data_IF_809803418394
#
_entry.id   IF_809803418394
#
_cell.length_a   1.000
_cell.length_b   1.000
_cell.length_c   1.000
_cell.angle_alpha   90.00
_cell.angle_beta   90.00
_cell.angle_gamma   90.00
#
_symmetry.space_group_name_H-M   'P 1'
#
loop_
_entity.id
_entity.type
_entity.pdbx_description
1 polymer ?
#
# COMPACT_ATOMS: atom_id res chain seq x y z
N UNK A 1 5.33 -9.20 -8.36
CA UNK A 1 4.50 -9.14 -7.01
C UNK A 1 3.69 -7.57 -6.76
N UNK A 2 4.34 -6.50 -6.31
CA UNK A 2 4.00 -5.72 -5.91
C UNK A 2 3.12 -4.80 -7.12
N UNK A 3 3.35 -4.56 -7.99
CA UNK A 3 2.45 -4.52 -9.04
C UNK A 3 1.40 -5.25 -9.07
N UNK A 4 1.41 -6.40 -9.09
CA UNK A 4 -0.11 -6.99 -8.93
C UNK A 4 -0.93 -6.68 -7.51
N UNK A 5 0.03 -6.37 -6.74
CA UNK A 5 -1.04 -6.02 -5.25
C UNK A 5 -1.47 -4.75 -5.23
N UNK A 6 -0.97 -3.40 -6.54
CA UNK A 6 -1.51 -2.28 -6.49
C UNK A 6 -2.45 -2.03 -7.69
N UNK A 7 -2.62 -3.06 -8.96
CA UNK A 7 -3.68 -3.47 -9.68
C UNK A 7 -5.02 -3.99 -8.71
N UNK A 8 -4.65 -4.75 -8.16
CA UNK A 8 -5.82 -5.10 -7.23
C UNK A 8 -6.35 -4.36 -6.29
N UNK A 9 -5.55 -3.46 -5.44
CA UNK A 9 -6.20 -2.49 -5.02
C UNK A 9 -7.18 -1.95 -5.33
N UNK A 10 -6.15 -1.05 -6.38
CA UNK A 10 -7.02 -0.57 -7.32
C UNK A 10 -8.38 -0.81 -8.16
N UNK A 11 -8.43 -2.35 -8.49
CA UNK A 11 -9.62 -2.81 -9.24
C UNK A 11 -10.69 -2.58 -8.35
N UNK A 12 -9.85 -2.56 -6.84
CA UNK A 12 -11.34 -2.99 -5.83
C UNK A 12 -11.70 -1.76 -4.92
N UNK A 13 -11.11 -0.55 -5.13
CA UNK A 13 -11.31 0.90 -4.65
C UNK A 13 -12.49 1.48 -6.11
N UNK A 14 -11.88 1.08 -7.33
CA UNK A 14 -13.11 1.88 -8.28
C UNK A 14 -14.16 0.84 -8.37
N UNK A 15 -13.92 -0.95 -8.48
CA UNK A 15 -15.12 -1.39 -8.75
C UNK A 15 -15.03 -1.60 -10.21
N UNK A 16 -14.04 -1.39 -11.16
CA UNK A 16 -14.31 -1.44 -12.35
C UNK A 16 -12.67 -2.07 -13.18
N UNK A 17 -12.13 -2.44 -14.15
CA UNK A 17 -11.00 -2.87 -14.32
C UNK A 17 -10.46 -1.34 -15.29
N UNK A 18 -11.49 -1.26 -16.47
CA UNK A 18 -11.50 -0.21 -17.07
C UNK A 18 -10.80 1.25 -15.89
N UNK A 19 -11.12 1.30 -14.65
CA UNK A 19 -10.95 2.67 -14.27
C UNK A 19 -10.00 2.73 -13.52
N UNK A 20 -9.30 1.31 -13.16
CA UNK A 20 -8.43 1.00 -12.37
C UNK A 20 -7.27 1.05 -13.32
N UNK A 21 -6.94 0.22 -14.70
CA UNK A 21 -5.85 0.36 -15.38
C UNK A 21 -6.15 2.11 -15.72
N UNK A 22 -6.96 2.81 -16.27
CA UNK A 22 -6.57 4.24 -16.46
C UNK A 22 -5.87 4.66 -15.63
N UNK A 23 -6.24 4.87 -14.24
CA UNK A 23 -5.48 5.23 -12.83
C UNK A 23 -3.90 4.53 -13.29
N UNK A 24 -3.70 3.58 -13.46
CA UNK A 24 -2.36 2.82 -12.98
C UNK A 24 -1.98 3.11 -14.67
N UNK A 25 -2.19 3.57 -15.86
CA UNK A 25 -1.84 3.73 -16.96
C UNK A 25 -1.22 2.32 -17.47
N UNK A 26 -2.22 1.17 -17.38
CA UNK A 26 -2.29 -0.05 -18.10
C UNK A 26 -3.72 -0.40 -18.73
N UNK A 27 -3.34 -1.26 -19.79
CA UNK A 27 -4.59 -1.82 -20.19
C UNK A 27 -5.61 -2.83 -19.94
N UNK A 28 -6.70 -2.90 -20.26
CA UNK A 28 -7.61 -3.85 -19.41
C UNK A 28 -6.87 -5.20 -19.57
N UNK A 29 -6.37 -5.55 -20.77
CA UNK A 29 -5.76 -6.83 -19.95
C UNK A 29 -4.66 -7.57 -19.90
N UNK A 30 -3.77 -5.89 -19.58
CA UNK A 30 -3.00 -6.30 -18.22
C UNK A 30 -3.38 -5.95 -16.93
N UNK A 31 -4.52 -5.88 -16.57
CA UNK A 31 -5.19 -5.49 -15.13
C UNK A 31 -5.66 -6.70 -15.17
N UNK A 32 -6.37 -7.04 -15.51
CA UNK A 32 -6.83 -8.68 -15.75
C UNK A 32 -5.99 -9.92 -15.57
N UNK A 33 -4.35 -9.43 -15.98
CA UNK A 33 -3.12 -10.44 -16.19
C UNK A 33 -3.08 -10.53 -14.81
N UNK A 34 -2.95 -8.98 -14.10
CA UNK A 34 -2.41 -8.85 -12.90
C UNK A 34 -3.16 -9.83 -11.88
N UNK A 35 -4.32 -9.44 -11.82
CA UNK A 35 -5.56 -10.43 -10.81
C UNK A 35 -5.58 -11.75 -11.06
N UNK A 36 -5.41 -12.20 -12.33
CA UNK A 36 -5.23 -13.86 -12.90
C UNK A 36 -3.55 -14.21 -12.60
N UNK A 37 -3.13 -13.76 -12.04
CA UNK A 37 -1.87 -14.19 -11.61
C UNK A 37 -1.79 -14.03 -10.09
N UNK A 38 -2.55 -12.75 -9.56
CA UNK A 38 -2.72 -13.40 -8.32
C UNK A 38 -3.44 -14.11 -7.62
N UNK A 39 -4.86 -14.57 -8.04
CA UNK A 39 -5.27 -15.49 -7.94
C UNK A 39 -4.47 -16.96 -8.26
N UNK A 40 -3.65 -17.01 -8.98
CA UNK A 40 -2.95 -18.73 -9.30
C UNK A 40 -1.51 -17.97 -8.64
N UNK A 41 -1.09 -17.02 -7.81
CA UNK A 41 -0.24 -17.26 -6.52
C UNK A 41 -1.09 -17.81 -5.29
N UNK A 42 -2.00 -17.29 -4.86
CA UNK A 42 -2.94 -17.37 -4.00
C UNK A 42 -3.63 -19.03 -3.62
N UNK A 43 -4.02 -19.37 -5.38
CA UNK A 43 -4.95 -20.49 -5.79
C UNK A 43 -6.67 -20.09 -4.72
N UNK A 44 -7.04 -19.11 -4.87
CA UNK A 44 -8.03 -18.65 -4.66
C UNK A 44 -8.66 -17.84 -5.72
N UNK A 45 -9.86 -17.48 -5.73
CA UNK A 45 -11.09 -16.55 -6.61
C UNK A 45 -10.54 -15.24 -5.63
N UNK A 46 -10.30 -14.19 -6.46
CA UNK A 46 -10.17 -12.95 -5.72
C UNK A 46 -11.72 -11.98 -5.84
N UNK A 47 -11.74 -12.38 -7.64
CA UNK A 47 -13.16 -11.53 -7.93
C UNK A 47 -13.75 -12.31 -8.79
N UNK A 48 -15.38 -12.16 -8.01
CA UNK A 48 -15.86 -12.72 -9.19
C UNK A 48 -16.73 -11.69 -10.18
N UNK A 49 -16.71 -11.94 -11.84
CA UNK A 49 -17.85 -11.52 -12.87
C UNK A 49 -18.34 -11.77 -12.96
N UNK A 50 -19.58 -10.67 -13.40
CA UNK A 50 -21.00 -10.80 -13.80
C UNK A 50 -20.61 -10.10 -15.17
N UNK A 51 -20.63 -11.07 -16.03
CA UNK A 51 -20.63 -10.92 -17.71
C UNK A 51 -22.03 -9.86 -17.61
N UNK A 52 -22.93 -10.63 -17.16
CA UNK A 52 -24.47 -9.29 -17.22
C UNK A 52 -25.13 -8.08 -17.55
N UNK A 53 -24.32 -7.92 -15.90
CA UNK A 53 -23.81 -6.76 -15.20
C UNK A 53 -22.94 -5.63 -14.95
N UNK A 54 -21.92 -6.35 -15.84
CA UNK A 54 -20.41 -5.96 -15.60
C UNK A 54 -20.32 -5.22 -14.64
N UNK A 55 -20.63 -5.84 -13.81
CA UNK A 55 -20.27 -5.03 -11.85
C UNK A 55 -19.02 -6.94 -11.84
N UNK A 56 -18.40 -6.76 -10.49
CA UNK A 56 -17.64 -7.30 -10.25
C UNK A 56 -17.78 -7.15 -8.92
N UNK A 57 -17.50 -8.43 -7.87
CA UNK A 57 -17.81 -8.94 -6.69
C UNK A 57 -16.98 -9.29 -6.08
N UNK A 58 -16.26 -8.81 -5.13
CA UNK A 58 -14.83 -9.44 -4.01
C UNK A 58 -15.14 -10.49 -3.28
N UNK A 59 -14.63 -11.57 -3.56
CA UNK A 59 -14.49 -12.49 -2.61
C UNK A 59 -14.56 -12.30 -1.19
N UNK A 60 -14.51 -13.43 -0.57
CA UNK A 60 -13.93 -13.18 1.15
C UNK A 60 -12.39 -13.27 1.09
N UNK A 61 -12.11 -14.14 0.01
CA UNK A 61 -10.37 -13.94 0.13
C UNK A 61 -9.91 -13.20 -0.62
N UNK A 62 -10.95 -12.18 -1.53
CA UNK A 62 -10.65 -10.75 -1.77
C UNK A 62 -10.43 -9.76 -0.99
N UNK A 63 -11.64 -9.58 -0.16
CA UNK A 63 -11.37 -8.39 1.21
C UNK A 63 -10.11 -8.74 1.92
N UNK A 64 -9.56 -10.14 1.95
CA UNK A 64 -8.84 -10.61 3.33
C UNK A 64 -7.60 -9.70 2.28
N UNK A 65 -7.02 -9.88 0.79
CA UNK A 65 -6.47 -9.94 0.35
C UNK A 65 -6.12 -8.12 0.52
N UNK A 66 -7.18 -7.54 -0.41
CA UNK A 66 -7.24 -5.83 -0.32
C UNK A 66 -6.63 -5.49 1.05
N UNK A 67 -7.33 -6.01 2.35
CA UNK A 67 -6.66 -5.04 3.21
C UNK A 67 -5.42 -5.60 3.64
N UNK A 68 -4.66 -6.74 3.26
CA UNK A 68 -3.03 -6.95 3.49
C UNK A 68 -2.53 -6.14 2.56
N UNK A 69 -2.82 -6.00 1.21
CA UNK A 69 -2.45 -5.72 0.13
C UNK A 69 -1.99 -4.19 0.69
N UNK A 70 -2.90 -3.58 1.05
CA UNK A 70 -2.94 -1.96 1.59
C UNK A 70 -1.57 -2.31 2.75
N UNK A 71 -1.73 -2.87 3.48
CA UNK A 71 -0.73 -3.43 4.57
C UNK A 71 0.74 -3.27 4.02
N UNK A 72 0.77 -4.16 3.15
CA UNK A 72 1.98 -4.63 2.63
C UNK A 72 2.92 -3.37 1.69
N UNK A 73 1.67 -2.43 1.09
CA UNK A 73 2.27 -1.36 0.05
C UNK A 73 2.99 -0.30 1.01
N UNK A 74 1.70 0.09 1.70
CA UNK A 74 2.25 0.62 2.70
C UNK A 74 3.23 0.70 3.85
N UNK A 75 3.89 -0.35 4.05
CA UNK A 75 5.52 -1.29 4.67
C UNK A 75 6.29 -1.12 3.76
N UNK A 76 6.18 -1.00 2.31
CA UNK A 76 7.25 -1.31 1.51
C UNK A 76 7.30 0.37 1.49
N UNK A 77 6.42 1.22 1.20
CA UNK A 77 6.75 2.90 1.19
C UNK A 77 7.23 3.22 2.35
N UNK A 78 7.24 3.03 3.36
CA UNK A 78 8.14 2.92 4.76
C UNK A 78 9.57 2.75 4.94
N UNK A 79 9.11 1.49 3.97
CA UNK A 79 10.82 0.60 4.23
C UNK A 79 11.81 1.24 2.70
N UNK A 80 11.14 1.86 2.18
CA UNK A 80 11.45 3.17 0.99
C UNK A 80 12.34 4.08 1.49
N UNK A 81 11.32 4.85 2.09
CA UNK A 81 11.81 6.46 3.26
C UNK A 81 12.94 5.83 3.90
N UNK A 82 12.96 4.26 4.96
CA UNK A 82 13.91 4.47 6.16
C UNK A 82 15.25 4.18 5.33
N UNK A 83 15.41 3.33 4.22
CA UNK A 83 16.34 3.42 3.01
C UNK A 83 16.80 4.75 2.73
N UNK A 84 16.15 5.27 2.03
CA UNK A 84 16.37 7.01 1.83
C UNK A 84 17.13 7.32 2.59
N UNK A 85 16.68 7.26 3.84
CA UNK A 85 17.15 8.32 5.13
C UNK A 85 18.58 7.74 5.36
N UNK A 86 18.70 6.46 5.23
CA UNK A 86 20.18 5.86 5.35
C UNK A 86 21.29 6.62 4.62
N UNK A 87 20.73 6.44 3.20
CA UNK A 87 21.57 6.67 2.23
C UNK A 87 21.98 8.08 2.11
N UNK A 88 20.96 9.03 2.87
CA UNK A 88 21.30 11.11 2.95
C UNK A 88 22.02 10.91 4.74
N UNK A 89 22.84 10.03 4.86
CA UNK A 89 23.16 10.17 6.36
C UNK A 89 23.31 11.96 6.74
N UNK A 90 23.97 12.32 6.20
CA UNK A 90 24.75 13.79 6.28
C UNK A 90 23.97 14.77 6.04
N UNK A 91 22.77 14.74 5.70
CA UNK A 91 21.75 15.54 5.33
C UNK A 91 20.53 14.90 5.66
N UNK A 92 20.53 13.91 6.67
CA UNK A 92 19.45 13.24 7.48
C UNK A 92 18.48 13.90 8.92
N UNK A 93 19.85 14.29 9.30
CA UNK A 93 18.63 15.85 10.38
C UNK A 93 17.79 16.73 9.57
N UNK A 94 18.21 17.03 9.15
CA UNK A 94 17.26 18.10 8.43
C UNK A 94 16.35 17.83 7.49
N UNK A 95 16.54 16.13 6.99
CA UNK A 95 15.16 15.80 6.68
C UNK A 95 13.97 15.39 7.65
N UNK A 96 14.51 15.07 8.54
CA UNK A 96 13.90 14.39 10.03
C UNK A 96 13.13 15.75 10.26
N UNK A 97 13.70 16.71 10.55
CA UNK A 97 13.40 18.21 11.23
C UNK A 97 11.96 18.67 10.16
N UNK A 98 12.14 18.95 8.93
CA UNK A 98 10.85 18.99 8.06
C UNK A 98 9.99 18.25 8.19
N UNK A 99 10.15 16.82 8.03
CA UNK A 99 9.26 15.65 8.10
C UNK A 99 8.38 16.01 9.36
N UNK A 100 8.86 16.27 10.54
CA UNK A 100 8.70 16.44 12.05
C UNK A 100 7.36 17.79 12.10
N UNK A 101 7.83 18.51 10.81
CA UNK A 101 7.34 19.98 10.83
C UNK A 101 5.25 19.61 9.95
N UNK A 102 5.96 18.60 9.10
CA UNK A 102 4.81 18.14 8.64
C UNK A 102 3.78 17.07 9.35
N UNK A 103 4.84 16.40 10.07
CA UNK A 103 3.86 15.19 10.69
C UNK A 103 3.33 15.98 12.21
N UNK A 104 3.28 16.98 12.34
CA UNK A 104 2.09 17.24 13.55
C UNK A 104 0.71 17.27 13.60
N UNK A 105 0.57 17.08 11.63
CA UNK A 105 -1.09 16.53 11.65
C UNK A 105 -0.84 14.59 11.28
N UNK A 106 -0.31 14.12 10.46
CA UNK A 106 0.28 12.57 10.22
C UNK A 106 0.71 11.68 10.81
N UNK A 107 1.64 12.00 11.27
CA UNK A 107 2.76 11.70 12.01
C UNK A 107 2.05 10.87 13.18
N UNK A 108 1.33 11.64 14.26
CA UNK A 108 0.96 10.52 15.16
C UNK A 108 0.04 9.45 15.20
N UNK A 109 -0.97 9.51 13.93
CA UNK A 109 -1.52 8.69 13.64
C UNK A 109 -0.35 7.28 13.06
N UNK A 110 0.55 7.69 12.23
CA UNK A 110 1.36 6.85 11.74
C UNK A 110 2.29 6.21 13.28
N UNK A 111 2.92 6.91 14.21
CA UNK A 111 4.12 6.36 14.71
C UNK A 111 2.73 5.96 16.04
N UNK A 112 1.18 5.58 16.12
CA UNK A 112 0.77 4.72 16.67
C UNK A 112 0.55 3.57 16.33
N UNK A 113 -0.04 3.53 15.30
CA UNK A 113 -0.07 2.44 14.48
C UNK A 113 1.26 2.04 14.05
N UNK A 114 2.45 2.47 14.39
CA UNK A 114 3.97 1.69 13.92
C UNK A 114 4.42 1.06 15.09
N UNK A 115 4.27 1.58 16.21
CA UNK A 115 4.58 1.28 17.87
C UNK A 115 3.56 0.37 18.06
N UNK A 116 2.42 -0.33 17.48
CA UNK A 116 1.25 -0.81 17.88
C UNK A 116 1.89 -2.04 16.93
N UNK A 117 2.42 -2.16 15.71
CA UNK A 117 3.02 -2.96 15.30
C UNK A 117 4.27 -3.24 15.60
N UNK A 118 5.32 -2.63 15.62
CA UNK A 118 6.66 -2.55 15.90
C UNK A 118 6.99 -2.34 16.78
N UNK A 119 6.93 -2.71 18.11
CA UNK A 119 7.55 -2.27 19.46
C UNK A 119 8.77 -2.16 19.38
N UNK A 120 9.36 -2.87 19.11
CA UNK A 120 11.07 -2.92 18.87
C UNK A 120 11.79 -1.50 18.15
N UNK A 121 11.39 -1.42 17.41
CA UNK A 121 11.30 -0.21 16.69
C UNK A 121 11.38 0.98 17.58
N UNK A 122 12.97 1.89 17.36
CA UNK A 122 12.76 3.04 17.97
C UNK A 122 11.86 4.51 16.86
N UNK A 123 10.68 4.42 18.18
CA UNK A 123 10.02 5.40 17.15
C UNK A 123 10.54 6.70 17.86
N UNK A 124 11.32 6.66 19.04
CA UNK A 124 11.78 8.41 19.92
C UNK A 124 12.19 9.01 19.24
N UNK A 125 13.17 8.14 18.42
CA UNK A 125 13.83 9.19 17.25
C UNK A 125 12.76 10.07 17.13
N UNK A 126 11.92 9.99 16.46
CA UNK A 126 11.08 11.56 15.87
C UNK A 126 10.43 11.98 16.67
N UNK A 127 9.92 11.52 18.10
CA UNK A 127 9.50 11.79 18.56
C UNK A 127 10.35 13.31 19.45
N UNK A 128 12.00 12.76 19.61
CA UNK A 128 13.22 13.84 20.28
C UNK A 128 13.17 15.12 19.40
N UNK A 129 13.17 14.49 17.87
CA UNK A 129 13.27 15.61 17.20
C UNK A 129 12.18 16.62 16.96
N UNK A 130 11.01 16.38 17.52
CA UNK A 130 9.58 16.56 17.57
C UNK A 130 9.60 17.66 18.43
N UNK A 131 9.98 16.93 20.02
CA UNK A 131 10.75 17.95 21.17
C UNK A 131 11.45 18.90 21.23
#
# INVERSE_FOLDING_TARGET
>A
MFEELKTFVAVVEYKNFTKAGEYLNLSQPSVSKHIKNLENYFKVVLINRSIKQKTIFITESGQILYKRAKEILNLLNITYHDVSQVSDAITGHLKIGASLTIGEYILPNFLALFSKKYPDIDVEVFIKNTS
#
